data_IF_345291614581
#
_entry.id   IF_345291614581
#
_cell.length_a   1.000
_cell.length_b   1.000
_cell.length_c   1.000
_cell.angle_alpha   90.00
_cell.angle_beta   90.00
_cell.angle_gamma   90.00
#
_symmetry.space_group_name_H-M   'P 1'
#
loop_
_entity.id
_entity.type
_entity.pdbx_description
1 polymer ?
#
# COMPACT_ATOMS: atom_id res chain seq x y z
N UNK A 1 -0.92 20.84 -22.46
CA UNK A 1 0.71 20.78 -23.26
C UNK A 1 1.51 19.59 -22.44
N UNK A 2 1.44 18.23 -22.00
CA UNK A 2 2.20 17.68 -21.45
C UNK A 2 3.27 17.19 -22.13
N UNK A 3 4.39 18.00 -22.21
CA UNK A 3 5.70 17.46 -22.49
C UNK A 3 6.22 16.19 -22.08
N UNK A 4 6.34 15.41 -23.59
CA UNK A 4 6.92 14.14 -23.64
C UNK A 4 7.95 13.75 -22.63
N UNK A 5 7.37 12.42 -21.66
CA UNK A 5 7.96 12.52 -20.50
C UNK A 5 9.66 11.68 -21.53
N UNK A 6 10.46 12.34 -21.66
CA UNK A 6 12.12 12.24 -21.58
C UNK A 6 12.46 10.75 -21.57
N UNK A 7 12.92 9.95 -22.51
CA UNK A 7 12.91 8.34 -22.34
C UNK A 7 14.20 8.51 -21.14
N UNK A 8 14.82 9.30 -21.11
CA UNK A 8 16.16 9.39 -20.25
C UNK A 8 15.64 9.10 -18.54
N UNK A 9 14.61 9.88 -18.62
CA UNK A 9 13.84 10.04 -17.13
C UNK A 9 13.36 8.88 -16.57
N UNK A 10 12.29 7.53 -17.31
CA UNK A 10 12.00 6.80 -17.39
C UNK A 10 13.10 5.66 -16.93
N UNK A 11 13.97 5.90 -17.56
CA UNK A 11 15.30 4.71 -17.54
C UNK A 11 16.07 4.99 -16.22
N UNK A 12 16.19 6.25 -16.35
CA UNK A 12 17.04 6.70 -14.80
C UNK A 12 16.22 6.25 -13.30
N UNK A 13 14.87 6.35 -13.63
CA UNK A 13 13.72 6.28 -12.75
C UNK A 13 13.87 4.31 -12.29
N UNK A 14 13.60 4.20 -13.49
CA UNK A 14 13.87 2.54 -13.70
C UNK A 14 15.35 1.73 -13.18
N UNK A 15 15.95 2.34 -13.30
CA UNK A 15 17.42 1.78 -12.64
C UNK A 15 17.46 1.88 -11.31
N UNK A 16 16.72 3.52 -11.16
CA UNK A 16 17.03 4.14 -9.49
C UNK A 16 15.99 2.71 -8.57
N UNK A 17 14.98 2.24 -9.29
CA UNK A 17 14.03 1.61 -8.85
C UNK A 17 14.53 -0.10 -8.40
N UNK A 18 15.15 -0.56 -9.84
CA UNK A 18 15.97 -1.44 -9.64
C UNK A 18 17.11 -1.67 -8.42
N UNK A 19 17.84 -0.21 -8.27
CA UNK A 19 19.41 -0.33 -7.43
C UNK A 19 18.74 -0.48 -5.85
N UNK A 20 17.77 0.53 -6.09
CA UNK A 20 17.01 0.30 -4.42
C UNK A 20 16.78 -1.17 -4.16
N UNK A 21 15.91 -1.78 -5.27
CA UNK A 21 15.15 -3.15 -5.06
C UNK A 21 16.23 -4.13 -4.35
N UNK A 22 17.50 -4.01 -5.20
CA UNK A 22 18.60 -5.20 -4.54
C UNK A 22 19.55 -4.84 -3.27
N UNK A 23 19.55 -3.23 -3.32
CA UNK A 23 20.17 -3.13 -1.94
C UNK A 23 19.36 -3.20 -0.63
N UNK A 24 17.73 -3.43 -0.81
CA UNK A 24 17.10 -4.25 -0.03
C UNK A 24 17.03 -5.48 0.25
N UNK A 25 17.44 -6.25 -1.03
CA UNK A 25 17.48 -7.88 -0.65
C UNK A 25 18.33 -8.34 -0.41
N UNK A 26 19.94 -7.58 -1.12
CA UNK A 26 20.91 -8.14 -0.32
C UNK A 26 21.72 -7.17 0.87
N UNK A 27 21.67 -6.18 1.17
CA UNK A 27 21.65 -5.50 1.90
C UNK A 27 21.32 -5.52 3.24
N UNK A 28 19.88 -5.90 3.47
CA UNK A 28 18.97 -5.59 4.69
C UNK A 28 19.51 -7.09 5.29
N UNK A 29 19.80 -8.59 4.50
CA UNK A 29 20.35 -9.39 5.23
C UNK A 29 21.83 -10.11 5.41
N UNK A 30 22.43 -8.83 4.62
CA UNK A 30 23.70 -8.65 5.20
C UNK A 30 24.24 -8.00 6.50
N UNK A 31 23.41 -6.60 6.85
CA UNK A 31 23.03 -5.84 7.58
C UNK A 31 22.66 -7.04 9.52
N UNK A 32 21.84 -7.68 8.59
CA UNK A 32 21.24 -8.30 10.28
C UNK A 32 22.30 -9.59 10.25
N UNK A 33 22.97 -10.27 9.39
CA UNK A 33 24.53 -11.15 9.58
C UNK A 33 25.40 -10.65 10.06
N UNK A 34 25.84 -9.42 10.03
CA UNK A 34 26.72 -8.57 10.36
C UNK A 34 26.97 -8.54 11.51
N UNK A 35 25.13 -7.81 11.99
CA UNK A 35 24.83 -7.58 13.40
C UNK A 35 24.65 -8.78 14.24
N UNK A 36 24.14 -10.19 13.53
CA UNK A 36 24.20 -11.23 14.39
C UNK A 36 25.65 -11.65 14.62
N UNK A 37 26.74 -11.34 13.70
CA UNK A 37 28.40 -11.75 14.04
C UNK A 37 28.93 -10.76 15.07
N UNK A 38 28.65 -8.79 15.49
CA UNK A 38 29.07 -8.60 16.13
C UNK A 38 28.19 -8.72 17.62
N UNK A 39 27.18 -9.33 17.72
CA UNK A 39 26.10 -10.00 18.87
C UNK A 39 26.86 -11.62 19.21
N UNK A 40 27.11 -12.57 18.54
CA UNK A 40 27.69 -13.66 18.87
C UNK A 40 28.92 -13.65 17.60
N UNK A 41 30.29 -13.59 18.00
CA UNK A 41 31.39 -14.01 17.21
C UNK A 41 31.71 -15.06 16.83
N UNK A 42 31.34 -15.08 15.37
CA UNK A 42 32.14 -16.16 14.94
C UNK A 42 34.26 -16.80 15.64
N UNK A 43 33.81 -17.76 15.65
CA UNK A 43 35.05 -18.48 16.56
C UNK A 43 35.68 -19.66 16.29
N UNK A 44 36.47 -19.76 15.06
CA UNK A 44 36.44 -21.32 14.43
C UNK A 44 37.54 -20.87 13.12
N UNK A 45 38.18 -22.12 12.84
CA UNK A 45 38.88 -22.03 11.81
C UNK A 45 38.51 -22.04 10.56
N UNK A 46 36.89 -22.27 10.16
CA UNK A 46 35.90 -21.94 9.07
C UNK A 46 35.25 -20.98 9.15
N UNK A 47 35.93 -20.17 9.62
CA UNK A 47 35.36 -18.23 9.81
C UNK A 47 34.10 -18.08 8.43
N UNK A 48 34.89 -18.20 6.97
CA UNK A 48 33.87 -17.88 5.93
C UNK A 48 32.59 -18.51 5.82
N UNK A 49 32.59 -20.18 6.17
CA UNK A 49 31.47 -20.93 5.58
C UNK A 49 30.58 -20.75 6.75
N UNK A 50 30.85 -20.37 7.89
CA UNK A 50 29.47 -20.11 9.26
C UNK A 50 29.14 -18.82 8.81
N UNK A 51 29.96 -17.65 8.51
CA UNK A 51 29.07 -16.72 8.01
C UNK A 51 28.39 -16.80 6.97
N UNK A 52 28.75 -17.72 6.11
CA UNK A 52 27.94 -17.94 5.11
C UNK A 52 26.94 -18.52 5.62
N UNK A 53 26.47 -19.40 6.02
CA UNK A 53 25.28 -20.26 7.07
C UNK A 53 24.73 -19.19 7.32
N UNK A 54 25.27 -18.46 8.31
CA UNK A 54 24.44 -17.05 9.22
C UNK A 54 23.66 -16.08 8.17
N UNK A 55 24.81 -15.44 7.24
CA UNK A 55 24.09 -14.72 6.36
C UNK A 55 22.80 -15.36 5.53
N UNK A 56 22.95 -16.69 5.17
CA UNK A 56 21.53 -17.69 4.19
C UNK A 56 20.23 -17.60 4.95
N UNK A 57 20.71 -17.74 6.37
CA UNK A 57 19.65 -17.83 7.47
C UNK A 57 18.73 -16.47 7.55
N UNK A 58 19.87 -15.75 7.74
CA UNK A 58 19.07 -14.34 8.24
C UNK A 58 18.29 -13.86 6.74
N UNK A 59 18.92 -14.38 5.44
CA UNK A 59 17.89 -14.15 4.53
C UNK A 59 16.65 -14.65 4.31
N UNK A 60 16.55 -16.36 4.70
CA UNK A 60 15.40 -16.78 4.67
C UNK A 60 14.33 -16.17 5.90
N UNK A 61 14.77 -15.65 6.75
CA UNK A 61 13.85 -15.21 8.36
C UNK A 61 13.42 -14.11 7.19
N UNK A 62 14.02 -12.94 6.79
CA UNK A 62 14.16 -11.68 6.17
C UNK A 62 13.12 -12.24 5.23
N UNK A 63 12.80 -12.86 4.67
CA UNK A 63 11.99 -12.84 3.31
C UNK A 63 10.38 -13.66 4.25
N UNK A 64 10.55 -14.10 5.22
CA UNK A 64 9.15 -14.69 5.41
C UNK A 64 8.60 -13.39 6.08
N UNK A 65 9.37 -12.35 7.18
CA UNK A 65 8.87 -11.38 8.11
C UNK A 65 8.74 -10.14 6.62
N UNK A 66 9.18 -10.64 5.90
CA UNK A 66 9.00 -9.39 4.70
C UNK A 66 7.83 -9.97 3.45
N UNK A 67 7.26 -10.53 3.30
CA UNK A 67 6.05 -11.57 2.65
C UNK A 67 4.61 -11.19 3.86
N UNK A 68 5.29 -11.91 5.24
CA UNK A 68 4.05 -11.65 6.40
C UNK A 68 3.78 -10.14 6.12
N UNK A 69 4.53 -8.86 7.09
CA UNK A 69 4.17 -7.57 6.51
C UNK A 69 3.53 -6.97 5.43
N UNK A 70 3.81 -7.30 3.99
CA UNK A 70 3.47 -7.02 2.79
C UNK A 70 2.19 -7.69 2.33
N UNK A 71 2.34 -8.97 3.30
CA UNK A 71 0.77 -9.55 2.75
C UNK A 71 -0.50 -8.50 4.11
N UNK A 72 -0.15 -8.35 5.26
CA UNK A 72 -0.48 -7.55 6.08
C UNK A 72 -0.74 -6.03 6.04
N UNK A 73 -0.36 -5.27 4.86
CA UNK A 73 -0.41 -4.29 4.57
C UNK A 73 -0.83 -3.86 3.36
N UNK A 74 -0.96 -4.83 2.18
CA UNK A 74 -2.04 -5.49 1.20
C UNK A 74 -3.67 -5.91 1.70
N UNK A 75 -3.73 -6.48 2.84
CA UNK A 75 -5.12 -7.07 3.24
C UNK A 75 -5.37 -5.68 3.91
N UNK A 76 -4.96 -4.81 4.68
CA UNK A 76 -5.20 -4.02 5.21
C UNK A 76 -6.00 -2.56 4.43
N UNK A 77 -5.28 -2.67 3.19
CA UNK A 77 -5.56 -1.43 2.08
C UNK A 77 -6.60 -1.94 1.42
N UNK A 78 -7.07 -3.32 1.07
CA UNK A 78 -7.97 -4.35 0.64
C UNK A 78 -9.40 -3.69 1.32
N UNK A 79 -9.03 -4.08 2.64
CA UNK A 79 -10.02 -3.87 3.93
C UNK A 79 -10.90 -2.36 3.45
N UNK A 80 -10.02 -1.50 3.59
CA UNK A 80 -10.14 -0.20 3.46
C UNK A 80 -10.29 0.42 1.93
N UNK A 81 -10.57 0.01 1.12
CA UNK A 81 -10.61 0.09 -0.43
C UNK A 81 -12.67 -0.70 -0.47
N UNK A 82 -12.28 -1.49 0.15
CA UNK A 82 -13.66 -2.50 0.80
C UNK A 82 -14.88 -1.66 1.06
N UNK A 83 -14.92 -1.07 2.08
CA UNK A 83 -14.94 -0.20 3.12
C UNK A 83 -15.49 1.27 2.64
N UNK A 84 -14.41 1.44 1.56
CA UNK A 84 -15.14 2.85 0.99
C UNK A 84 -15.68 2.17 -0.38
N UNK A 85 -16.10 1.58 -1.33
CA UNK A 85 -16.81 1.06 -2.62
C UNK A 85 -17.95 1.38 -1.69
N UNK A 86 -18.33 -0.03 -0.14
CA UNK A 86 -19.61 0.21 0.20
C UNK A 86 -20.23 1.31 0.81
N UNK A 87 -19.52 2.13 1.10
CA UNK A 87 -19.80 4.21 1.21
C UNK A 87 -20.07 4.60 0.21
N UNK A 88 -19.70 4.42 -0.80
CA UNK A 88 -20.24 4.43 -2.28
C UNK A 88 -21.51 3.71 -2.90
N UNK A 89 -21.75 2.57 -2.45
CA UNK A 89 -23.06 2.10 -3.15
C UNK A 89 -24.19 2.74 -2.06
N UNK A 90 -24.00 2.72 -0.83
CA UNK A 90 -25.16 3.33 -0.12
C UNK A 90 -24.93 4.59 -0.19
N UNK A 91 -23.88 5.20 -0.88
CA UNK A 91 -24.65 6.78 -1.50
C UNK A 91 -25.44 6.75 -2.65
N UNK A 92 -25.34 6.42 -3.37
CA UNK A 92 -26.26 5.58 -4.87
C UNK A 92 -27.79 5.44 -4.13
N UNK A 93 -27.80 4.79 -3.72
CA UNK A 93 -29.15 3.99 -2.46
C UNK A 93 -29.68 5.08 -1.89
N UNK A 94 -28.52 6.18 -1.79
CA UNK A 94 -29.44 7.34 -1.01
C UNK A 94 -29.80 8.51 -1.67
N UNK A 95 -29.29 8.47 -3.57
CA UNK A 95 -29.26 9.44 -4.63
C UNK A 95 -31.17 8.90 -5.25
N UNK A 96 -31.10 7.86 -5.28
CA UNK A 96 -32.45 7.17 -5.51
C UNK A 96 -33.87 6.91 -4.40
N UNK A 97 -33.44 6.60 -3.18
CA UNK A 97 -34.33 6.41 -2.26
C UNK A 97 -35.20 8.05 -1.30
N UNK A 98 -34.04 9.04 -1.39
CA UNK A 98 -34.01 10.16 -0.88
C UNK A 98 -34.20 10.32 0.63
N UNK A 99 -33.92 8.85 1.12
CA UNK A 99 -34.13 8.95 2.73
C UNK A 99 -33.27 9.54 3.45
N UNK A 100 -33.22 10.61 4.16
CA UNK A 100 -32.01 11.09 4.74
C UNK A 100 -31.43 10.17 6.46
N UNK A 101 -32.14 9.80 6.66
CA UNK A 101 -31.72 8.16 7.41
C UNK A 101 -30.41 7.88 6.97
N UNK A 102 -30.42 7.48 5.20
CA UNK A 102 -29.20 6.95 5.27
C UNK A 102 -28.03 8.56 5.15
N UNK A 103 -28.42 9.05 4.73
CA UNK A 103 -27.30 10.18 4.71
C UNK A 103 -26.91 10.41 5.94
N UNK A 104 -27.60 10.51 6.86
CA UNK A 104 -26.99 11.12 8.64
C UNK A 104 -26.23 9.45 9.34
N UNK A 105 -26.70 8.48 8.85
CA UNK A 105 -25.66 7.22 8.59
C UNK A 105 -24.92 6.93 8.57
N UNK A 106 -24.50 7.30 7.22
CA UNK A 106 -23.45 7.46 6.44
C UNK A 106 -22.54 8.40 6.35
N UNK A 107 -22.91 9.58 6.90
CA UNK A 107 -22.04 11.06 7.77
C UNK A 107 -21.95 10.47 8.76
N UNK A 108 -22.06 9.72 9.87
CA UNK A 108 -21.52 9.28 10.97
C UNK A 108 -20.44 8.33 10.72
N UNK A 109 -20.86 6.95 10.17
CA UNK A 109 -19.50 6.54 9.83
C UNK A 109 -18.26 7.03 8.89
N UNK A 110 -18.78 7.92 7.89
CA UNK A 110 -17.61 8.50 7.13
C UNK A 110 -16.77 9.44 8.04
N UNK A 111 -17.47 10.43 9.02
CA UNK A 111 -16.72 11.10 10.16
C UNK A 111 -15.97 10.16 11.13
N UNK A 112 -16.29 9.31 11.34
CA UNK A 112 -15.94 8.25 12.81
C UNK A 112 -14.60 7.64 12.05
N UNK A 113 -14.76 7.26 10.89
CA UNK A 113 -13.32 6.37 9.66
C UNK A 113 -12.45 7.52 9.51
N UNK A 114 -12.38 9.42 9.62
CA UNK A 114 -11.44 10.09 9.66
C UNK A 114 -11.06 10.43 10.50
N UNK A 115 -11.94 10.46 12.26
CA UNK A 115 -11.50 11.22 13.67
C UNK A 115 -10.34 9.77 14.13
N UNK A 116 -10.94 8.54 13.52
CA UNK A 116 -10.12 7.78 14.27
C UNK A 116 -8.21 7.23 14.15
N UNK A 117 -8.13 8.00 12.88
CA UNK A 117 -6.79 7.75 11.97
C UNK A 117 -6.57 6.33 11.65
N UNK A 118 -7.73 5.61 12.16
CA UNK A 118 -7.63 4.14 10.91
C UNK A 118 -7.39 3.90 9.84
N UNK A 119 -7.69 5.23 9.11
CA UNK A 119 -7.56 5.48 7.60
C UNK A 119 -5.92 6.07 7.69
N UNK A 120 -5.13 5.12 7.60
CA UNK A 120 -3.58 5.88 7.14
C UNK A 120 -3.52 6.10 5.94
N UNK A 121 -4.03 5.98 5.10
CA UNK A 121 -3.92 6.35 3.54
C UNK A 121 -4.35 7.50 3.42
N UNK A 122 -3.54 8.64 2.88
CA UNK A 122 -4.37 9.98 2.41
C UNK A 122 -5.38 9.82 1.16
N UNK A 123 -4.83 8.80 0.32
CA UNK A 123 -6.00 8.53 -0.98
C UNK A 123 -7.00 8.33 -0.55
N UNK A 124 -7.55 7.22 0.35
CA UNK A 124 -9.11 6.66 0.84
C UNK A 124 -9.64 8.10 1.79
N UNK A 125 -8.92 8.52 2.53
CA UNK A 125 -9.33 10.50 3.11
C UNK A 125 -9.77 11.07 2.24
N UNK A 126 -9.24 11.63 0.90
CA UNK A 126 -9.61 12.39 -0.34
C UNK A 126 -10.56 11.77 -0.64
N UNK A 127 -11.01 10.22 -1.14
CA UNK A 127 -12.37 9.86 -1.70
C UNK A 127 -13.11 10.02 -0.54
N UNK A 128 -13.21 9.48 0.42
CA UNK A 128 -14.17 10.35 2.08
C UNK A 128 -14.26 11.77 1.30
N UNK A 129 -13.82 12.58 1.55
CA UNK A 129 -14.09 13.98 1.35
C UNK A 129 -14.74 14.01 -0.07
N UNK A 130 -14.58 13.47 -1.24
CA UNK A 130 -15.40 13.82 -2.32
C UNK A 130 -16.41 13.24 -2.58
N UNK A 131 -16.57 11.89 -1.98
CA UNK A 131 -18.01 11.48 -1.56
C UNK A 131 -18.82 12.09 -0.70
N UNK A 132 -18.77 12.93 0.26
CA UNK A 132 -19.55 14.01 1.07
C UNK A 132 -19.79 14.89 0.09
N UNK A 133 -18.77 15.14 -0.64
CA UNK A 133 -19.21 16.42 -1.71
C UNK A 133 -20.21 16.37 -2.35
N UNK A 134 -19.68 15.03 -3.16
CA UNK A 134 -20.88 14.30 -4.37
C UNK A 134 -22.93 14.00 -4.10
N UNK A 135 -22.30 13.76 -2.36
CA UNK A 135 -23.70 13.52 -1.87
C UNK A 135 -24.54 14.62 -1.41
N UNK A 136 -23.50 15.56 -1.16
CA UNK A 136 -23.95 17.34 -1.12
C UNK A 136 -25.03 17.46 -2.59
N UNK A 137 -24.03 17.16 -3.79
CA UNK A 137 -24.70 17.68 -5.10
C UNK A 137 -25.55 17.02 -5.45
N UNK A 138 -25.73 15.97 -5.04
CA UNK A 138 -26.82 14.74 -5.57
C UNK A 138 -26.17 14.27 -7.01
N UNK A 139 -24.86 14.17 -6.95
CA UNK A 139 -24.00 13.98 -8.28
C UNK A 139 -23.95 12.07 -8.94
N UNK A 140 -24.93 11.57 -9.15
CA UNK A 140 -25.22 10.26 -9.40
C UNK A 140 -24.10 9.90 -10.33
N UNK A 141 -23.73 10.42 -11.79
CA UNK A 141 -22.98 10.18 -12.40
C UNK A 141 -21.15 10.81 -12.15
N UNK A 142 -20.96 11.04 -10.64
CA UNK A 142 -19.68 11.59 -10.21
C UNK A 142 -19.90 10.07 -8.71
N UNK A 143 -20.52 9.55 -8.54
CA UNK A 143 -20.73 8.33 -7.54
C UNK A 143 -20.21 7.19 -7.90
N UNK A 144 -21.36 6.89 -9.67
CA UNK A 144 -20.65 5.92 -10.41
C UNK A 144 -19.26 5.91 -10.58
N UNK A 145 -19.26 6.76 -11.49
CA UNK A 145 -17.31 7.34 -11.53
C UNK A 145 -16.34 6.58 -10.57
N UNK A 146 -16.70 7.47 -9.43
CA UNK A 146 -15.80 7.04 -8.11
C UNK A 146 -15.74 5.43 -7.73
N UNK A 147 -17.12 4.70 -7.73
CA UNK A 147 -17.13 2.92 -8.04
C UNK A 147 -15.99 2.48 -8.66
N UNK A 148 -16.23 2.83 -9.99
CA UNK A 148 -15.04 2.24 -11.19
C UNK A 148 -14.05 2.41 -10.86
N UNK A 149 -13.43 4.00 -10.12
CA UNK A 149 -12.18 4.12 -10.13
C UNK A 149 -11.78 3.34 -9.02
N UNK A 150 -12.64 2.88 -7.73
CA UNK A 150 -11.85 2.20 -6.25
C UNK A 150 -11.81 0.79 -7.42
N UNK A 151 -13.01 0.70 -7.52
CA UNK A 151 -12.53 -1.01 -8.04
C UNK A 151 -11.60 -1.19 -9.27
N UNK A 152 -11.31 -0.15 -10.02
CA UNK A 152 -9.74 -0.28 -10.94
C UNK A 152 -8.85 0.06 -9.40
N UNK A 153 -8.63 0.60 -8.58
CA UNK A 153 -7.58 0.41 -7.60
C UNK A 153 -7.30 -0.66 -6.89
N UNK A 154 -8.61 -1.31 -6.57
CA UNK A 154 -8.58 -2.81 -5.63
C UNK A 154 -8.33 -3.78 -7.13
N UNK A 155 -8.20 -4.02 -8.57
CA UNK A 155 -8.01 -4.34 -8.90
C UNK A 155 -6.27 -4.41 -9.58
N UNK A 156 -5.69 -3.34 -9.31
CA UNK A 156 -4.25 -2.02 -9.62
C UNK A 156 -3.43 -2.79 -8.03
N UNK A 157 -4.41 -3.10 -6.91
CA UNK A 157 -3.55 -3.34 -5.70
C UNK A 157 -3.63 -5.20 -5.61
N UNK A 158 -4.48 -5.70 -5.82
CA UNK A 158 -4.12 -7.46 -6.07
C UNK A 158 -2.62 -6.96 -6.73
N UNK A 159 -2.44 -6.60 -8.17
CA UNK A 159 -1.21 -6.19 -9.23
C UNK A 159 -0.26 -6.09 -8.67
N UNK A 160 -0.29 -5.09 -7.16
CA UNK A 160 0.77 -4.44 -7.04
C UNK A 160 1.54 -5.16 -5.60
N UNK A 161 0.80 -6.57 -5.45
CA UNK A 161 1.57 -7.48 -4.78
C UNK A 161 2.89 -7.98 -4.81
N UNK A 162 3.10 -8.37 -6.24
CA UNK A 162 4.46 -8.83 -6.91
C UNK A 162 5.27 -7.68 -7.03
N UNK A 163 5.38 -6.24 -6.01
CA UNK A 163 6.75 -5.39 -6.26
C UNK A 163 7.29 -5.70 -4.78
N UNK A 164 8.36 -5.38 -4.38
CA UNK A 164 9.51 -5.25 -3.41
C UNK A 164 8.87 -3.59 -3.05
N UNK A 165 9.24 -4.10 -1.44
CA UNK A 165 9.18 -3.31 -0.46
C UNK A 165 9.86 -1.27 -0.56
N UNK A 166 11.00 -1.12 -1.54
CA UNK A 166 11.09 -0.21 -1.41
C UNK A 166 10.62 0.25 -2.80
N UNK A 167 10.12 -0.63 -3.93
CA UNK A 167 9.32 -0.63 -5.16
C UNK A 167 8.02 0.74 -5.01
N UNK A 168 7.35 -0.12 -3.49
CA UNK A 168 6.23 0.21 -3.12
C UNK A 168 6.42 1.64 -2.45
N UNK A 169 7.62 2.21 -1.47
CA UNK A 169 7.42 3.31 -0.79
C UNK A 169 8.30 4.03 -1.34
N UNK A 170 9.01 4.05 -3.19
CA UNK A 170 9.80 4.84 -3.86
C UNK A 170 9.04 5.11 -4.82
N UNK A 171 7.69 4.63 -4.93
CA UNK A 171 6.73 4.69 -6.63
C UNK A 171 6.26 5.84 -6.45
N UNK A 172 5.65 6.52 -5.72
CA UNK A 172 5.21 8.00 -4.81
C UNK A 172 5.84 9.07 -5.35
#
# INVERSE_FOLDING_TARGET
MTKPLRKIHVITKTTWHCLLGLSEYIGVPLLLAYLSTYLAPIVGENCCWQWIERAAFCFTLYEVILVGIRKMQTDTRKDALLALKTAYEIAELFCETDTRAIYDGLKVKINQALDNSVLNQLDVIDSCKNLMKYMDEKNTTAIKCGIINIQHAIETDNLLWNYTLFLRLFKK
#
